data_IF_863843993081
#
_entry.id   IF_863843993081
#
_cell.length_a   1.000
_cell.length_b   1.000
_cell.length_c   1.000
_cell.angle_alpha   90.00
_cell.angle_beta   90.00
_cell.angle_gamma   90.00
#
_symmetry.space_group_name_H-M   'P 1'
#
loop_
_entity.id
_entity.type
_entity.pdbx_description
1 polymer ?
#
# COMPACT_ATOMS: atom_id res chain seq x y z
N UNK A 1 -3.52 -7.54 24.14
CA UNK A 1 -4.41 -7.12 22.52
C UNK A 1 -3.65 -7.61 21.73
N UNK A 2 -2.57 -8.66 21.70
CA UNK A 2 -1.58 -9.21 20.32
C UNK A 2 -2.63 -10.51 19.60
N UNK A 3 -3.48 -10.91 20.63
CA UNK A 3 -4.62 -12.12 19.44
C UNK A 3 -5.75 -11.74 18.98
N UNK A 4 -5.87 -10.26 18.77
CA UNK A 4 -7.15 -10.31 17.99
C UNK A 4 -6.37 -9.81 16.57
N UNK A 5 -5.42 -8.95 16.33
CA UNK A 5 -4.23 -8.82 15.30
C UNK A 5 -3.94 -9.95 14.41
N UNK A 6 -3.73 -10.92 15.43
CA UNK A 6 -3.11 -12.05 14.27
C UNK A 6 -4.22 -12.59 13.86
N UNK A 7 -5.06 -12.83 14.46
CA UNK A 7 -6.85 -13.35 13.64
C UNK A 7 -7.53 -13.03 12.37
N UNK A 8 -6.90 -11.43 12.72
CA UNK A 8 -7.52 -10.74 11.14
C UNK A 8 -6.41 -10.77 10.38
N UNK A 9 -4.93 -10.88 10.64
CA UNK A 9 -3.47 -10.99 9.75
C UNK A 9 -4.44 -12.77 8.52
N UNK A 10 -4.10 -13.72 9.56
CA UNK A 10 -4.70 -15.18 9.52
C UNK A 10 -6.07 -15.08 8.55
N UNK A 11 -6.87 -14.56 8.84
CA UNK A 11 -8.27 -14.68 8.09
C UNK A 11 -7.69 -13.85 6.69
N UNK A 12 -7.46 -12.88 6.70
CA UNK A 12 -7.29 -12.51 5.21
C UNK A 12 -6.25 -13.25 4.56
N UNK A 13 -5.45 -13.63 4.90
CA UNK A 13 -4.19 -14.65 4.41
C UNK A 13 -4.91 -16.00 3.68
N UNK A 14 -5.86 -16.36 4.41
CA UNK A 14 -6.17 -17.44 3.92
C UNK A 14 -7.39 -17.15 2.66
N UNK A 15 -8.47 -15.95 2.97
CA UNK A 15 -9.21 -15.47 1.95
C UNK A 15 -7.45 -15.07 0.58
N UNK A 16 -6.83 -14.48 0.66
CA UNK A 16 -5.73 -14.51 -0.56
C UNK A 16 -5.47 -15.70 -0.84
N UNK A 17 -5.11 -16.70 0.01
CA UNK A 17 -4.55 -18.22 -0.42
C UNK A 17 -5.68 -19.08 -1.24
N UNK A 18 -6.72 -18.54 -0.84
CA UNK A 18 -8.32 -19.19 -1.67
C UNK A 18 -8.13 -18.25 -2.67
N UNK A 19 -8.21 -17.40 -3.24
CA UNK A 19 -8.32 -16.42 -4.01
C UNK A 19 -7.50 -16.62 -5.76
N UNK A 20 -6.12 -17.59 -4.68
CA UNK A 20 -5.15 -17.60 -5.91
C UNK A 20 -5.12 -19.54 -5.94
N UNK A 21 -6.28 -19.98 -5.63
CA UNK A 21 -6.06 -21.69 -5.95
C UNK A 21 -5.99 -21.89 -4.73
N UNK A 22 -5.47 -21.54 -3.96
CA UNK A 22 -4.59 -22.34 -2.41
C UNK A 22 -2.64 -22.11 -3.17
N UNK A 23 -2.77 -21.46 -4.14
CA UNK A 23 -0.68 -21.61 -4.55
C UNK A 23 -0.25 -20.78 -3.58
N UNK A 24 0.28 -21.68 -2.44
CA UNK A 24 1.08 -20.68 -1.86
C UNK A 24 2.26 -20.24 -2.14
N UNK A 25 2.68 -20.81 -2.87
CA UNK A 25 4.24 -20.07 -3.44
C UNK A 25 4.28 -18.53 -4.20
N UNK A 26 2.86 -18.69 -5.23
CA UNK A 26 2.46 -17.67 -5.51
C UNK A 26 2.50 -16.48 -4.85
N UNK A 27 1.41 -16.82 -3.69
CA UNK A 27 1.41 -15.67 -2.61
C UNK A 27 2.17 -15.09 -1.73
N UNK A 28 3.35 -16.31 -1.75
CA UNK A 28 4.19 -15.45 -1.06
C UNK A 28 5.07 -14.63 -2.16
N UNK A 29 5.51 -15.24 -3.36
CA UNK A 29 5.99 -14.41 -4.19
C UNK A 29 5.49 -12.94 -4.41
N UNK A 30 3.73 -12.70 -4.59
CA UNK A 30 3.27 -11.66 -4.53
C UNK A 30 3.46 -11.02 -3.22
N UNK A 31 3.13 -11.28 -2.17
CA UNK A 31 3.74 -10.57 -1.29
C UNK A 31 4.64 -9.73 -0.54
N UNK A 32 5.58 -10.83 -1.16
CA UNK A 32 7.42 -10.31 -0.78
C UNK A 32 7.55 -8.95 -1.94
N UNK A 33 6.79 -9.35 -3.09
CA UNK A 33 6.85 -8.00 -4.56
C UNK A 33 5.78 -7.04 -3.70
N UNK A 34 5.20 -7.01 -3.17
CA UNK A 34 4.52 -5.95 -2.19
C UNK A 34 4.83 -5.09 -1.32
N UNK A 35 5.62 -5.83 -0.76
CA UNK A 35 6.59 -5.78 1.11
C UNK A 35 7.49 -5.03 0.38
N UNK A 36 8.36 -5.26 -1.03
CA UNK A 36 9.61 -4.54 -1.68
C UNK A 36 8.95 -3.66 -2.22
N UNK A 37 7.91 -3.38 -2.98
CA UNK A 37 7.83 -2.11 -3.46
C UNK A 37 7.28 -0.76 -2.81
N UNK A 38 6.48 -1.54 -1.37
CA UNK A 38 5.96 -0.65 -0.63
C UNK A 38 6.94 0.31 0.64
N UNK A 39 7.95 -0.68 0.93
CA UNK A 39 9.17 0.02 1.15
C UNK A 39 9.73 0.73 0.43
N UNK A 40 10.17 0.89 -0.96
CA UNK A 40 10.64 2.16 -1.92
C UNK A 40 9.82 3.30 -1.97
N UNK A 41 8.40 2.80 -1.91
CA UNK A 41 7.25 4.08 -1.72
C UNK A 41 7.37 4.63 -0.69
N UNK A 42 7.35 4.11 0.65
CA UNK A 42 7.38 4.87 2.20
C UNK A 42 9.17 5.45 1.92
N UNK A 43 10.02 5.15 1.84
CA UNK A 43 11.28 6.32 1.37
C UNK A 43 11.25 7.02 0.41
N UNK A 44 10.55 7.16 -0.55
CA UNK A 44 10.11 8.05 -1.70
C UNK A 44 9.31 9.28 -1.09
N UNK A 45 8.16 8.82 -0.75
CA UNK A 45 7.47 9.67 0.11
C UNK A 45 7.76 10.83 1.29
N UNK A 46 8.56 9.73 2.35
CA UNK A 46 9.52 10.13 3.32
C UNK A 46 10.77 11.40 2.89
N UNK A 47 11.09 11.35 1.68
CA UNK A 47 12.04 12.03 0.83
C UNK A 47 11.45 13.85 0.63
N UNK A 48 9.94 13.42 0.16
CA UNK A 48 9.07 14.32 0.23
C UNK A 48 8.51 15.53 0.77
N UNK A 49 8.35 14.50 2.16
CA UNK A 49 7.75 15.71 3.21
C UNK A 49 9.52 16.61 3.73
N UNK A 50 10.24 15.35 3.59
CA UNK A 50 11.30 16.09 4.28
C UNK A 50 12.12 17.51 3.23
N UNK A 51 12.06 17.13 2.45
CA UNK A 51 13.03 17.90 1.52
C UNK A 51 11.95 18.95 0.39
N UNK A 52 11.25 18.95 0.38
CA UNK A 52 9.86 19.65 -0.50
C UNK A 52 10.27 19.28 -2.26
N UNK A 53 11.14 18.13 -2.00
CA UNK A 53 11.72 18.43 -3.52
C UNK A 53 10.67 18.21 -4.78
N UNK A 54 10.99 18.66 -5.95
CA UNK A 54 10.19 18.48 -6.99
C UNK A 54 9.85 16.97 -7.76
N UNK A 55 9.54 16.25 -6.71
CA UNK A 55 8.75 15.09 -7.46
C UNK A 55 7.48 15.42 -8.29
N UNK A 56 7.37 15.07 -9.36
CA UNK A 56 6.38 15.22 -10.27
C UNK A 56 4.59 14.41 -9.83
N UNK A 57 3.86 15.50 -9.88
CA UNK A 57 2.58 15.00 -9.42
C UNK A 57 2.20 13.85 -10.06
N UNK A 58 2.68 13.52 -11.14
CA UNK A 58 3.05 11.63 -11.62
C UNK A 58 3.44 10.80 -10.83
N UNK A 59 4.11 11.24 -10.29
CA UNK A 59 4.71 10.04 -9.41
C UNK A 59 4.05 9.45 -8.41
N UNK A 60 3.33 10.83 -7.86
CA UNK A 60 2.83 10.55 -6.19
C UNK A 60 1.85 9.75 -6.78
N UNK A 61 0.98 10.19 -7.83
CA UNK A 61 -0.24 9.33 -9.06
C UNK A 61 -0.12 8.21 -8.97
N UNK A 62 0.83 7.69 -9.85
CA UNK A 62 1.62 6.37 -10.09
C UNK A 62 1.48 5.55 -8.57
N UNK A 63 2.13 6.10 -7.51
CA UNK A 63 2.50 5.65 -6.44
C UNK A 63 0.90 4.93 -5.49
N UNK A 64 -0.04 6.31 -5.72
CA UNK A 64 -1.58 5.78 -5.16
C UNK A 64 -2.11 4.80 -5.75
N UNK A 65 -2.08 4.39 -7.20
CA UNK A 65 -2.12 3.94 -8.36
C UNK A 65 -2.04 2.48 -7.96
N UNK A 66 -0.72 2.48 -7.64
CA UNK A 66 -0.43 1.02 -8.10
C UNK A 66 -0.65 0.28 -6.25
N UNK A 67 -0.36 0.96 -5.52
CA UNK A 67 -1.23 0.66 -4.34
C UNK A 67 -2.67 1.03 -4.34
N UNK A 68 -3.25 1.31 -4.44
CA UNK A 68 -5.24 1.00 -4.93
C UNK A 68 -4.99 -0.41 -4.88
N UNK A 69 -4.29 -0.81 -6.34
CA UNK A 69 -4.35 -2.18 -6.84
C UNK A 69 -3.92 -3.46 -5.68
N UNK A 70 -2.84 -2.85 -5.25
CA UNK A 70 -2.21 -3.70 -4.02
C UNK A 70 -3.02 -3.98 -2.95
N UNK A 71 -3.46 -3.04 -2.13
CA UNK A 71 -4.30 -3.06 -1.06
C UNK A 71 -5.99 -3.78 -1.56
N UNK A 72 -5.98 -3.45 -2.26
CA UNK A 72 -7.16 -4.39 -3.05
C UNK A 72 -7.23 -5.67 -3.33
N UNK A 73 -6.33 -5.95 -3.64
CA UNK A 73 -5.86 -7.59 -3.67
C UNK A 73 -5.74 -7.90 -2.59
N UNK A 74 -4.84 -7.38 -1.55
CA UNK A 74 -5.31 -7.40 -0.32
C UNK A 74 -6.15 -7.85 0.91
N UNK A 75 -7.50 -7.21 0.18
CA UNK A 75 -8.91 -7.10 0.99
C UNK A 75 -8.57 -5.96 2.03
N UNK A 76 -7.55 -5.01 1.73
CA UNK A 76 -7.32 -3.85 2.59
C UNK A 76 -8.73 -2.57 2.04
N UNK A 77 -9.89 -2.75 1.92
CA UNK A 77 -10.83 -1.83 0.85
C UNK A 77 -10.56 -0.55 1.67
N UNK A 78 -10.56 -0.28 2.88
CA UNK A 78 -10.73 0.85 3.18
C UNK A 78 -9.46 1.77 2.67
N UNK A 79 -7.98 0.79 2.66
CA UNK A 79 -6.93 1.66 2.32
C UNK A 79 -6.93 1.89 0.33
N UNK A 80 -7.25 0.61 0.06
CA UNK A 80 -7.96 0.96 -1.38
C UNK A 80 -8.61 1.91 -1.48
N UNK A 81 -9.77 2.03 -1.12
CA UNK A 81 -10.24 3.55 -1.17
C UNK A 81 -9.74 4.76 -1.18
N UNK A 82 -9.16 4.88 0.24
CA UNK A 82 -8.11 5.92 0.46
C UNK A 82 -7.23 6.29 -0.71
N UNK A 83 -6.25 4.95 -1.38
CA UNK A 83 -5.41 5.19 -2.34
C UNK A 83 -6.00 5.62 -3.71
N UNK A 84 -7.28 5.65 -3.95
CA UNK A 84 -8.02 5.63 -5.22
C UNK A 84 -8.37 7.24 -4.67
N UNK A 85 -8.82 7.99 -3.90
CA UNK A 85 -9.11 9.07 -3.33
C UNK A 85 -7.70 10.06 -3.38
N UNK A 86 -6.99 9.43 -3.07
CA UNK A 86 -5.65 10.19 -3.35
C UNK A 86 -4.93 10.55 -4.96
N UNK A 87 -5.43 9.19 -5.59
CA UNK A 87 -5.12 9.49 -6.95
C UNK A 87 -5.72 9.99 -7.69
N UNK A 88 -6.81 10.30 -7.64
CA UNK A 88 -7.83 11.36 -8.13
C UNK A 88 -7.62 12.59 -7.51
N UNK A 89 -7.17 13.02 -6.19
CA UNK A 89 -6.62 14.34 -5.92
C UNK A 89 -5.32 14.91 -6.28
N UNK A 90 -4.78 13.82 -6.73
CA UNK A 90 -3.43 14.18 -7.82
C UNK A 90 -3.39 14.24 -8.88
N UNK A 91 -4.58 13.73 -9.85
CA UNK A 91 -5.07 13.69 -10.95
C UNK A 91 -5.23 14.96 -11.40
N UNK A 92 -6.48 15.58 -10.57
CA UNK A 92 -6.92 17.29 -10.04
C UNK A 92 -5.79 17.96 -10.44
N UNK A 93 -4.96 17.90 -9.15
CA UNK A 93 -3.66 18.84 -9.09
C UNK A 93 -3.15 18.77 -10.07
N UNK A 94 -2.77 17.82 -11.42
CA UNK A 94 -1.81 17.75 -12.08
C UNK A 94 -2.39 18.73 -13.52
N UNK A 95 -3.51 18.87 -13.39
CA UNK A 95 -4.65 19.74 -14.18
C UNK A 95 -4.51 21.36 -13.83
N UNK A 96 -4.68 21.59 -12.62
CA UNK A 96 -4.98 22.86 -12.12
C UNK A 96 -3.48 23.54 -11.68
N UNK A 97 -2.23 23.00 -11.92
CA UNK A 97 -1.00 23.35 -11.94
C UNK A 97 -0.95 23.81 -9.96
N UNK A 98 -1.68 23.25 -9.15
CA UNK A 98 -1.28 23.26 -8.05
C UNK A 98 -0.37 22.56 -7.26
N UNK A 99 0.31 22.97 -6.16
CA UNK A 99 1.69 22.04 -5.13
C UNK A 99 0.73 20.89 -4.39
N UNK A 100 1.46 19.85 -4.21
CA UNK A 100 0.86 18.97 -3.61
C UNK A 100 0.97 19.43 -2.10
N UNK A 101 -0.03 18.88 -1.39
CA UNK A 101 0.26 19.58 0.10
C UNK A 101 0.61 18.28 1.03
N UNK A 102 1.51 18.97 1.99
CA UNK A 102 1.87 17.88 3.15
C UNK A 102 0.69 16.98 4.21
N UNK A 103 0.21 17.32 3.92
CA UNK A 103 -1.36 16.68 4.35
C UNK A 103 -1.39 15.29 3.80
N UNK A 104 -1.51 15.63 2.19
CA UNK A 104 -1.78 14.44 0.86
C UNK A 104 -0.88 13.82 1.16
N UNK A 105 0.54 14.03 0.76
CA UNK A 105 1.90 13.29 1.20
C UNK A 105 2.10 12.55 2.66
N UNK A 106 1.49 12.88 3.53
CA UNK A 106 1.46 12.06 4.68
C UNK A 106 0.39 10.80 4.54
N UNK A 107 -0.85 11.29 4.37
CA UNK A 107 -2.27 9.99 3.97
C UNK A 107 -1.52 8.98 2.89
N UNK A 108 -0.77 9.64 1.91
CA UNK A 108 -0.01 8.62 1.67
C UNK A 108 1.06 7.99 1.56
N UNK A 109 1.70 8.06 2.06
CA UNK A 109 3.05 7.51 3.14
C UNK A 109 2.13 6.69 4.68
N UNK A 110 0.91 7.20 5.36
CA UNK A 110 0.12 6.37 6.16
C UNK A 110 -0.37 5.36 5.24
N UNK A 111 -0.84 4.69 4.29
CA UNK A 111 -1.72 4.17 3.42
C UNK A 111 -0.27 3.12 2.82
N UNK A 112 0.77 3.71 2.41
CA UNK A 112 1.91 2.80 1.86
C UNK A 112 2.25 1.97 3.29
N UNK A 113 2.61 2.71 4.69
CA UNK A 113 3.14 2.11 5.88
C UNK A 113 1.91 1.16 6.21
N UNK A 114 0.61 1.04 5.91
CA UNK A 114 -0.68 -0.02 6.45
C UNK A 114 -0.23 -1.27 5.58
N UNK A 115 -0.26 -1.16 4.38
CA UNK A 115 -0.46 -2.09 3.01
C UNK A 115 0.92 -2.98 3.58
N UNK A 116 2.39 -2.02 3.48
CA UNK A 116 3.76 -2.43 3.61
C UNK A 116 3.78 -3.81 5.46
N UNK A 117 2.74 -3.13 5.92
CA UNK A 117 3.05 -3.82 7.50
C UNK A 117 2.00 -5.09 7.42
N UNK A 118 1.04 -4.92 6.36
CA UNK A 118 -0.12 -6.40 6.49
C UNK A 118 0.96 -6.80 5.59
N UNK A 119 1.15 -6.42 4.27
CA UNK A 119 2.26 -7.95 3.71
C UNK A 119 3.33 -8.19 4.37
N UNK A 120 3.63 -7.89 5.05
CA UNK A 120 4.59 -8.39 5.35
C UNK A 120 4.37 -9.14 7.33
N UNK A 121 3.12 -9.08 7.69
CA UNK A 121 2.43 -9.75 8.45
C UNK A 121 2.34 -11.08 8.14
N UNK A 122 0.82 -10.76 6.76
CA UNK A 122 0.89 -12.09 5.96
C UNK A 122 2.11 -13.04 5.72
N UNK A 123 2.88 -12.65 4.96
CA UNK A 123 4.10 -13.39 4.55
C UNK A 123 4.79 -13.99 5.97
N UNK A 124 5.25 -13.08 7.01
CA UNK A 124 5.65 -14.08 8.62
C UNK A 124 4.55 -15.02 9.04
N UNK A 125 3.34 -15.21 8.68
CA UNK A 125 2.67 -15.89 8.90
C UNK A 125 2.51 -16.87 7.78
N UNK A 126 2.38 -16.65 6.62
CA UNK A 126 2.27 -17.55 5.57
C UNK A 126 3.73 -18.63 6.04
N UNK A 127 4.67 -17.99 6.74
CA UNK A 127 6.38 -19.27 6.43
C UNK A 127 5.93 -19.79 7.44
N UNK A 128 5.19 -19.56 8.47
CA UNK A 128 4.79 -20.44 9.82
C UNK A 128 4.27 -21.66 9.68
N UNK A 129 2.72 -21.68 8.56
CA UNK A 129 2.04 -22.54 7.87
C UNK A 129 3.33 -24.01 7.53
#
# INVERSE_FOLDING_TARGET
MTGTKNKEIHRVLCALVADFENDSDFVSDFLLTVKTETSEYASRTELLIDHHNKISITEVKRIAHLLKSAAGTLHLDADSITANSLEQEFAELEHSMQDISASQLQRLRSTILKVHATASNMLMELESW
#
